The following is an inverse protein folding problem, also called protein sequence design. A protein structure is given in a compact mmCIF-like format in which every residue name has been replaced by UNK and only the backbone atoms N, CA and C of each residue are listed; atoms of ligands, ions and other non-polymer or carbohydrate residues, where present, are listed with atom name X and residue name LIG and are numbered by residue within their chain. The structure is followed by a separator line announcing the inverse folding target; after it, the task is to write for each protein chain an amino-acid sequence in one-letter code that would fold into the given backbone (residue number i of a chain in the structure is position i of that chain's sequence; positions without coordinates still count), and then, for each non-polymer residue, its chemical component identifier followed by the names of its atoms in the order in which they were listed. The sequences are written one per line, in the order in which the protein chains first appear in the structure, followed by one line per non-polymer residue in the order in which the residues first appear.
data_IF_067759919665
#
_entry.id   IF_067759919665
#
_cell.length_a   1.000
_cell.length_b   1.000
_cell.length_c   1.000
_cell.angle_alpha   90.00
_cell.angle_beta   90.00
_cell.angle_gamma   90.00
#
_symmetry.space_group_name_H-M   'P 1'
#
loop_
_entity.id
_entity.type
_entity.pdbx_description
1 polymer ?
#
# COMPACT_ATOMS: atom_id res chain seq x y z
N UNK A 1 5.72 -1.59 20.01
CA UNK A 1 4.91 -1.97 18.65
C UNK A 1 5.55 -3.43 19.23
N UNK A 2 4.12 -4.87 19.00
CA UNK A 2 4.02 -5.96 19.65
C UNK A 2 5.15 -6.75 18.73
N UNK A 3 6.01 -7.48 19.40
CA UNK A 3 7.48 -8.19 18.64
C UNK A 3 6.57 -9.39 18.08
N UNK A 4 5.86 -9.80 18.95
CA UNK A 4 5.48 -11.47 18.52
C UNK A 4 4.44 -11.14 17.22
N UNK A 5 3.29 -9.95 17.01
CA UNK A 5 2.45 -9.65 15.78
C UNK A 5 3.25 -9.51 15.00
N UNK A 6 4.54 -8.90 14.85
CA UNK A 6 5.29 -8.48 13.63
C UNK A 6 6.29 -9.65 13.31
N UNK A 7 6.36 -10.34 14.45
CA UNK A 7 7.23 -11.89 13.95
C UNK A 7 6.61 -13.36 13.27
N UNK A 8 5.40 -13.15 13.58
CA UNK A 8 3.98 -13.34 12.68
C UNK A 8 3.72 -13.23 11.58
N UNK A 9 3.26 -11.72 11.29
CA UNK A 9 3.42 -11.00 9.89
C UNK A 9 4.15 -11.28 9.00
N UNK A 10 5.57 -11.65 9.69
CA UNK A 10 6.88 -11.61 8.79
C UNK A 10 6.89 -13.17 8.28
N UNK A 11 6.33 -14.11 9.16
CA UNK A 11 6.56 -15.53 8.25
C UNK A 11 5.30 -15.58 7.96
N UNK A 12 3.99 -14.81 7.97
CA UNK A 12 3.42 -14.91 7.05
C UNK A 12 3.80 -14.45 5.45
N UNK A 13 4.51 -13.24 5.69
CA UNK A 13 4.84 -12.85 4.47
C UNK A 13 5.99 -13.37 3.90
N UNK A 14 6.94 -14.08 4.31
CA UNK A 14 7.88 -15.49 3.95
C UNK A 14 7.08 -16.37 3.20
N UNK A 15 6.26 -17.21 3.47
CA UNK A 15 5.16 -17.92 2.72
C UNK A 15 4.12 -17.26 1.69
N UNK A 16 3.90 -16.36 2.08
CA UNK A 16 3.33 -15.40 0.68
C UNK A 16 4.77 -14.92 -0.54
N UNK A 17 5.93 -14.69 -0.13
CA UNK A 17 7.26 -14.89 -0.89
C UNK A 17 6.97 -16.17 -2.36
N UNK A 18 7.48 -16.88 -1.20
CA UNK A 18 7.20 -18.23 -2.04
C UNK A 18 6.00 -18.75 -2.43
N UNK A 19 4.88 -18.08 -2.33
CA UNK A 19 3.75 -18.49 -3.22
C UNK A 19 3.70 -18.07 -4.54
N UNK A 20 4.14 -16.47 -4.02
CA UNK A 20 4.14 -15.65 -5.29
C UNK A 20 5.26 -15.82 -6.71
N UNK A 21 6.53 -17.12 -6.30
CA UNK A 21 7.36 -17.29 -7.08
C UNK A 21 8.19 -16.15 -6.65
N UNK A 22 8.45 -15.40 -5.81
CA UNK A 22 9.72 -14.59 -5.43
C UNK A 22 11.07 -14.79 -4.92
N UNK A 23 10.49 -16.21 -4.17
CA UNK A 23 11.60 -17.01 -3.52
C UNK A 23 11.14 -18.19 -3.83
N UNK A 24 12.41 -19.49 -3.21
CA UNK A 24 12.05 -20.81 -3.64
C UNK A 24 11.66 -21.47 -2.12
N UNK A 25 12.57 -20.86 -0.85
CA UNK A 25 12.04 -20.97 0.40
C UNK A 25 12.27 -19.88 1.58
N UNK A 26 11.46 -20.08 2.33
CA UNK A 26 11.55 -19.35 3.24
C UNK A 26 12.29 -18.86 3.77
N UNK A 27 13.27 -19.36 3.95
CA UNK A 27 14.83 -19.39 4.85
C UNK A 27 15.71 -17.84 3.75
N UNK A 28 15.48 -17.51 2.41
CA UNK A 28 15.56 -16.45 1.76
C UNK A 28 14.53 -15.21 1.70
N UNK A 29 13.83 -15.56 2.80
CA UNK A 29 12.87 -14.25 3.03
C UNK A 29 13.50 -13.10 3.64
N UNK A 30 14.65 -13.50 4.56
CA UNK A 30 15.80 -12.37 5.29
C UNK A 30 16.34 -11.71 4.37
N UNK A 31 17.22 -12.14 3.33
CA UNK A 31 17.63 -11.56 2.07
C UNK A 31 17.06 -10.68 1.56
N UNK A 32 15.60 -11.15 1.32
CA UNK A 32 14.73 -9.83 0.71
C UNK A 32 13.39 -8.97 1.23
N UNK A 33 14.06 -8.01 2.02
CA UNK A 33 12.89 -7.53 3.37
C UNK A 33 11.72 -6.53 3.02
N UNK A 34 12.48 -6.27 1.42
CA UNK A 34 11.29 -5.28 0.68
C UNK A 34 10.41 -5.64 -0.05
N UNK A 35 10.62 -6.71 -0.18
CA UNK A 35 9.14 -7.41 -1.31
C UNK A 35 9.33 -9.14 -0.96
N UNK A 36 8.15 -9.24 -1.13
CA UNK A 36 6.35 -8.58 -1.10
C UNK A 36 6.23 -7.82 0.73
N UNK A 37 5.72 -7.00 0.45
CA UNK A 37 5.48 -6.36 1.66
C UNK A 37 4.22 -6.54 2.35
N UNK A 38 3.71 -7.07 3.80
CA UNK A 38 2.57 -7.76 3.82
C UNK A 38 1.74 -6.39 4.39
N UNK A 39 0.43 -6.26 4.50
CA UNK A 39 -0.70 -5.77 5.18
C UNK A 39 -1.68 -6.09 5.47
N UNK A 40 -2.12 -5.58 6.38
CA UNK A 40 -3.59 -6.25 7.46
C UNK A 40 -5.04 -5.07 6.98
N UNK A 41 -5.56 -5.54 7.14
CA UNK A 41 -6.86 -4.54 6.90
C UNK A 41 -8.12 -4.89 8.08
N UNK A 42 -8.97 -3.77 8.06
CA UNK A 42 -10.06 -3.82 8.77
C UNK A 42 -11.20 -3.39 8.74
N UNK A 43 -12.27 -3.19 8.81
CA UNK A 43 -13.81 -2.59 8.74
C UNK A 43 -13.62 -1.18 8.97
N UNK A 44 -14.15 -0.02 8.74
CA UNK A 44 -14.12 1.54 9.09
C UNK A 44 -13.93 1.43 10.73
N UNK A 45 -13.12 2.34 11.48
CA UNK A 45 -13.25 2.72 13.11
C UNK A 45 -12.52 3.85 12.68
N UNK A 46 -12.84 4.35 14.04
CA UNK A 46 -12.78 5.83 14.78
C UNK A 46 -11.33 5.41 15.27
N UNK A 47 -10.54 6.18 15.00
CA UNK A 47 -9.16 6.97 15.34
C UNK A 47 -8.16 7.83 15.44
N UNK A 48 -6.99 8.05 16.29
CA UNK A 48 -6.76 9.60 16.07
C UNK A 48 -4.89 9.21 15.40
N UNK A 49 -5.42 10.19 14.19
CA UNK A 49 -3.56 9.84 13.49
C UNK A 49 -2.56 10.21 14.36
N UNK A 50 -1.23 9.84 13.80
CA UNK A 50 -0.06 10.53 14.55
C UNK A 50 0.41 11.72 14.82
N UNK A 51 -0.80 12.49 14.00
CA UNK A 51 -0.55 13.92 14.15
C UNK A 51 -1.44 14.39 14.54
N UNK A 52 -2.14 13.98 15.98
CA UNK A 52 -3.17 14.33 16.67
C UNK A 52 -4.62 14.38 16.01
N UNK A 53 -4.70 14.00 14.83
CA UNK A 53 -5.94 14.65 14.05
C UNK A 53 -6.57 13.09 13.89
N UNK A 54 -8.11 13.73 14.47
CA UNK A 54 -8.99 12.36 14.49
C UNK A 54 -9.58 12.12 12.94
N UNK A 55 -9.98 10.83 13.31
CA UNK A 55 -10.08 9.85 11.78
C UNK A 55 -11.24 9.25 11.86
N UNK A 56 -12.98 9.90 11.22
CA UNK A 56 -13.75 9.58 11.80
C UNK A 56 -13.83 7.68 10.57
N UNK A 57 -14.70 7.13 11.17
CA UNK A 57 -15.36 5.74 10.41
C UNK A 57 -16.08 5.82 9.08
N UNK A 58 -16.50 7.08 9.05
CA UNK A 58 -17.51 7.75 8.12
C UNK A 58 -16.57 7.79 7.14
N UNK A 59 -15.16 8.56 7.06
CA UNK A 59 -14.33 9.42 6.46
C UNK A 59 -13.92 8.45 5.26
N UNK A 60 -13.75 6.77 5.70
CA UNK A 60 -12.95 5.71 5.62
C UNK A 60 -13.81 4.66 4.95
N UNK A 61 -13.34 3.63 4.32
CA UNK A 61 -14.05 2.42 3.70
C UNK A 61 -13.22 1.32 4.28
N UNK A 62 -12.24 1.51 5.31
CA UNK A 62 -11.37 0.49 5.27
C UNK A 62 -10.23 1.01 6.68
N UNK A 63 -9.58 0.24 7.34
CA UNK A 63 -8.45 0.43 7.72
C UNK A 63 -7.29 -0.17 7.10
N UNK A 64 -6.19 0.12 7.36
CA UNK A 64 -5.26 -0.48 6.56
C UNK A 64 -3.46 0.29 7.39
N UNK A 65 -2.76 -1.22 7.42
CA UNK A 65 -1.61 -0.98 8.26
C UNK A 65 -0.46 -2.30 7.60
N UNK A 66 0.48 -1.32 7.11
CA UNK A 66 1.20 -1.88 6.25
C UNK A 66 2.36 -2.14 7.06
N UNK A 67 3.12 -3.17 6.97
CA UNK A 67 4.52 -3.66 7.23
C UNK A 67 5.74 -3.58 6.11
N UNK A 68 6.89 -3.07 6.68
CA UNK A 68 8.07 -3.11 5.36
C UNK A 68 9.44 -3.04 6.58
N UNK A 69 10.19 -3.91 6.06
CA UNK A 69 11.27 -4.28 6.77
C UNK A 69 10.95 -5.07 7.90
N UNK A 70 9.96 -5.21 8.38
CA UNK A 70 9.72 -5.71 9.83
C UNK A 70 9.38 -4.56 11.00
N UNK A 71 9.07 -3.72 10.06
CA UNK A 71 8.23 -2.30 11.29
C UNK A 71 6.93 -1.80 10.71
N UNK A 72 6.18 -1.77 11.35
CA UNK A 72 4.86 -0.80 11.02
C UNK A 72 5.70 0.52 10.25
N UNK A 73 4.77 0.31 8.70
CA UNK A 73 4.84 2.03 8.27
C UNK A 73 4.23 2.79 8.92
N UNK A 74 4.51 3.87 9.13
CA UNK A 74 4.14 4.95 9.28
C UNK A 74 3.15 5.94 8.55
N UNK A 75 3.67 6.17 7.21
CA UNK A 75 2.33 6.48 6.62
C UNK A 75 2.04 5.28 5.31
N UNK A 76 1.44 5.44 4.42
CA UNK A 76 1.10 4.65 3.32
C UNK A 76 2.04 5.25 2.37
N UNK A 77 2.51 3.43 1.92
CA UNK A 77 3.14 3.36 1.05
C UNK A 77 2.87 3.55 -0.75
N UNK A 78 3.34 4.31 -1.92
CA UNK A 78 2.72 4.41 -2.58
C UNK A 78 2.08 3.11 -3.83
N UNK A 79 3.35 2.17 -3.84
CA UNK A 79 2.89 0.89 -4.37
C UNK A 79 1.82 0.05 -3.63
N UNK A 80 1.87 -0.30 -2.37
CA UNK A 80 1.03 -0.69 -1.45
C UNK A 80 -0.38 -0.41 -1.25
N UNK A 81 -0.19 0.93 -1.59
CA UNK A 81 -2.06 1.62 -1.62
C UNK A 81 -2.56 1.52 -2.97
N UNK A 82 -1.55 1.50 -3.94
CA UNK A 82 -2.48 0.64 -5.26
C UNK A 82 -2.78 -0.41 -5.33
N UNK A 83 -1.76 -1.26 -4.59
CA UNK A 83 -2.71 -2.89 -4.49
C UNK A 83 -3.48 -3.10 -3.41
N UNK A 84 -3.75 -2.58 -2.21
CA UNK A 84 -4.97 -2.39 -1.87
C UNK A 84 -6.04 -2.14 -2.57
N UNK A 85 -6.19 -0.94 -3.31
CA UNK A 85 -7.21 0.12 -3.70
C UNK A 85 -7.38 -1.31 -4.97
N UNK A 86 -6.71 -2.26 -5.72
CA UNK A 86 -6.98 -3.04 -6.67
C UNK A 86 -7.65 -4.02 -6.17
N UNK A 87 -6.92 -4.79 -4.96
CA UNK A 87 -7.42 -5.89 -3.96
C UNK A 87 -8.95 -5.50 -3.34
N UNK A 88 -9.31 -4.22 -3.04
CA UNK A 88 -10.48 -3.92 -2.96
C UNK A 88 -11.56 -4.10 -3.86
N UNK A 89 -11.17 -3.44 -5.07
CA UNK A 89 -11.69 -3.77 -6.13
C UNK A 89 -12.25 -5.35 -6.86
N UNK A 90 -11.60 -5.74 -6.50
CA UNK A 90 -11.64 -7.61 -6.96
C UNK A 90 -12.81 -7.94 -6.13
N UNK A 91 -13.99 -8.09 -6.38
CA UNK A 91 -14.80 -9.21 -5.27
C UNK A 91 -14.74 -10.62 -4.36
N UNK A 92 -14.57 -10.48 -3.55
CA UNK A 92 -14.56 -11.77 -2.21
C UNK A 92 -12.84 -11.59 -1.93
N UNK A 93 -12.25 -11.02 -2.41
CA UNK A 93 -11.04 -10.67 -1.43
C UNK A 93 -11.28 -10.36 0.16
N UNK A 94 -10.01 -10.44 0.93
CA UNK A 94 -9.76 -9.87 2.46
C UNK A 94 -10.35 -8.68 2.11
N UNK A 95 -9.68 -7.65 1.48
CA UNK A 95 -9.82 -6.31 1.66
C UNK A 95 -11.09 -5.83 0.78
N UNK A 96 -11.43 -6.38 -0.17
CA UNK A 96 -12.99 -5.81 -0.71
C UNK A 96 -14.26 -6.07 0.45
N UNK A 97 -13.94 -7.16 0.98
CA UNK A 97 -14.71 -7.72 2.11
C UNK A 97 -14.60 -6.64 3.49
N UNK A 98 -13.31 -5.88 3.95
CA UNK A 98 -12.84 -5.54 4.75
C UNK A 98 -13.83 -4.09 4.64
N UNK A 99 -14.18 -3.30 3.05
CA UNK A 99 -14.35 -2.52 2.46
C UNK A 99 -15.80 -2.39 2.55
N UNK A 100 -16.93 -3.53 3.12
CA UNK A 100 -17.83 -3.99 2.98
C UNK A 100 -19.04 -4.97 1.64
N UNK A 101 -17.64 -5.22 0.91
CA UNK A 101 -17.88 -5.51 -0.08
C UNK A 101 -18.36 -5.19 -1.47
N UNK A 102 -18.98 -5.91 -2.30
CA UNK A 102 -19.20 -4.97 -3.74
C UNK A 102 -18.44 -4.83 -4.42
N UNK A 103 -18.85 -4.03 -5.99
CA UNK A 103 -18.37 -3.54 -6.76
C UNK A 103 -17.81 -2.30 -6.54
N UNK A 104 -16.11 -1.41 -6.36
CA UNK A 104 -15.95 -0.66 -6.39
C UNK A 104 -14.86 0.06 -7.45
N UNK A 105 -14.55 1.65 -7.44
CA UNK A 105 -13.69 1.98 -8.45
C UNK A 105 -12.52 3.09 -7.44
N UNK A 106 -13.09 3.01 -6.75
CA UNK A 106 -12.29 3.54 -4.93
C UNK A 106 -12.24 3.23 -3.92
N UNK A 107 -11.38 3.40 -3.26
CA UNK A 107 -10.98 3.51 -1.81
C UNK A 107 -10.62 4.75 -0.51
N UNK A 108 -10.98 4.66 0.33
CA UNK A 108 -10.46 5.60 0.92
C UNK A 108 -10.27 4.54 2.01
N UNK A 109 -9.05 4.78 2.18
CA UNK A 109 -8.70 3.79 3.73
C UNK A 109 -7.53 4.71 4.69
N UNK A 110 -7.91 4.64 5.71
CA UNK A 110 -7.23 5.31 7.25
C UNK A 110 -6.19 4.13 7.32
N UNK A 111 -4.98 5.24 7.65
CA UNK A 111 -3.61 4.47 8.16
C UNK A 111 -2.96 5.01 9.20
N UNK A 112 -1.69 5.53 9.82
CA UNK A 112 -1.07 5.95 11.17
C UNK A 112 -1.64 7.22 10.99
N UNK A 113 -1.55 8.07 9.73
CA UNK A 113 -0.28 9.21 9.16
C UNK A 113 -2.10 10.19 8.53
N UNK A 114 -3.23 9.76 8.96
CA UNK A 114 -4.29 10.30 8.34
C UNK A 114 -5.10 8.71 7.14
N UNK A 115 -5.52 9.46 5.79
CA UNK A 115 -6.44 8.94 5.34
C UNK A 115 -5.81 9.23 3.58
N UNK A 116 -6.20 8.15 2.76
CA UNK A 116 -5.37 8.26 1.49
C UNK A 116 -6.80 7.45 0.62
N UNK A 117 -7.12 8.44 -0.38
CA UNK A 117 -7.87 7.88 -1.46
C UNK A 117 -7.43 7.23 -2.96
N UNK A 118 -7.49 6.03 -3.21
CA UNK A 118 -6.63 5.40 -4.06
C UNK A 118 -7.63 4.98 -5.19
N UNK A 119 -7.79 4.81 -6.36
CA UNK A 119 -8.41 4.47 -7.74
C UNK A 119 -8.15 3.26 -8.19
N UNK A 120 -8.96 1.79 -8.52
CA UNK A 120 -8.21 0.71 -9.40
C UNK A 120 -9.76 0.39 -10.13
N UNK A 121 -9.53 0.48 -11.51
CA UNK A 121 -10.25 -0.34 -12.24
C UNK A 121 -10.34 -1.86 -12.85
N UNK A 122 -10.47 -2.82 -12.01
CA UNK A 122 -10.62 -3.94 -13.10
C UNK A 122 -11.59 -4.62 -13.26
N UNK A 123 -10.85 -5.77 -14.37
CA UNK A 123 -11.81 -6.50 -14.61
C UNK A 123 -11.55 -7.83 -15.03
N UNK A 124 -12.94 -8.59 -15.15
CA UNK A 124 -12.30 -10.26 -15.23
C UNK A 124 -11.79 -10.27 -17.37
N UNK A 125 -10.85 -10.97 -16.96
CA UNK A 125 -10.17 -11.56 -18.72
C UNK A 125 -9.66 -13.09 -18.53
N UNK A 126 -10.88 -13.72 -19.11
CA UNK A 126 -10.18 -15.58 -19.02
C UNK A 126 -10.49 -15.47 -18.09
N UNK A 127 -11.45 -15.52 -17.08
CA UNK A 127 -11.97 -15.74 -16.07
C UNK A 127 -10.41 -15.52 -14.69
N UNK A 128 -9.15 -14.33 -15.16
CA UNK A 128 -9.09 -13.90 -14.31
C UNK A 128 -8.95 -12.46 -13.93
N UNK A 129 -8.83 -11.89 -12.75
CA UNK A 129 -9.12 -10.73 -12.71
C UNK A 129 -7.86 -9.53 -12.91
N UNK A 130 -7.89 -8.59 -14.24
CA UNK A 130 -6.68 -7.70 -14.75
C UNK A 130 -7.08 -6.24 -14.17
N UNK A 131 -6.24 -5.61 -13.18
CA UNK A 131 -5.96 -4.43 -13.06
C UNK A 131 -5.73 -3.37 -14.24
N UNK A 132 -6.38 -2.48 -14.91
CA UNK A 132 -6.13 -2.02 -15.80
C UNK A 132 -5.85 -0.80 -15.79
N UNK A 133 -6.45 0.44 -15.01
CA UNK A 133 -6.40 1.05 -14.32
C UNK A 133 -6.05 1.67 -12.76
N UNK A 134 -4.75 2.34 -12.28
CA UNK A 134 -5.01 3.02 -10.90
C UNK A 134 -4.65 4.38 -10.74
N UNK A 135 -5.40 4.77 -9.98
CA UNK A 135 -5.54 6.60 -9.93
C UNK A 135 -5.37 6.83 -8.13
N UNK A 136 -4.05 7.42 -8.36
CA UNK A 136 -3.51 7.86 -6.86
C UNK A 136 -3.48 9.41 -7.16
N UNK A 137 -4.11 10.66 -5.96
CA UNK A 137 -3.47 11.77 -5.89
C UNK A 137 -2.15 11.86 -4.94
N UNK A 138 -1.46 12.79 -5.70
CA UNK A 138 -0.26 13.16 -4.58
C UNK A 138 -0.55 14.74 -4.76
N UNK A 139 0.22 15.28 -3.58
CA UNK A 139 0.37 16.53 -3.17
C UNK A 139 1.96 16.91 -3.39
N UNK A 140 2.07 18.10 -4.24
CA UNK A 140 3.57 18.78 -4.37
C UNK A 140 3.60 19.89 -3.79
N UNK A 141 4.83 20.62 -3.26
CA UNK A 141 4.82 22.16 -2.63
C UNK A 141 6.32 22.36 -3.36
N UNK A 142 6.80 23.43 -3.90
CA UNK A 142 7.80 24.01 -4.11
C UNK A 142 8.48 23.98 -2.51
N UNK A 143 9.61 23.47 -1.95
CA UNK A 143 10.20 23.82 -0.63
C UNK A 143 11.80 24.82 -1.16
N UNK A 144 12.29 24.76 -1.97
CA UNK A 144 13.69 25.23 -2.48
C UNK A 144 13.95 25.84 -4.11
N UNK A 145 14.34 26.62 -4.56
CA UNK A 145 13.91 26.88 -5.92
C UNK A 145 15.78 27.25 -5.44
N UNK A 146 16.71 26.85 -6.80
CA UNK A 146 18.34 27.24 -7.11
C UNK A 146 18.54 26.72 -8.38
N UNK A 147 19.73 27.49 -8.62
CA UNK A 147 20.45 27.10 -9.92
C UNK A 147 21.82 26.60 -9.53
N UNK A 148 21.55 25.17 -10.70
CA UNK A 148 22.75 24.15 -10.57
C UNK A 148 23.51 24.48 -11.61
N UNK A 149 24.69 24.72 -11.63
CA UNK A 149 25.61 25.14 -12.24
C UNK A 149 26.69 24.30 -13.32
N UNK A 150 26.03 23.79 -14.55
CA UNK A 150 26.62 22.60 -15.81
C UNK A 150 27.85 23.24 -16.66
N UNK A 151 28.64 22.00 -16.35
CA UNK A 151 29.66 22.72 -17.38
C UNK A 151 29.18 22.38 -18.94
N UNK A 152 29.75 23.41 -19.58
CA UNK A 152 29.00 23.71 -20.93
C UNK A 152 29.32 22.81 -21.97
N UNK A 153 30.29 21.46 -22.02
CA UNK A 153 30.46 20.42 -22.50
C UNK A 153 29.54 19.49 -22.37
N UNK A 154 28.92 19.30 -21.11
CA UNK A 154 27.88 18.54 -21.10
C UNK A 154 26.77 19.06 -21.60
N UNK A 155 26.09 19.71 -22.37
CA UNK A 155 25.02 20.54 -23.29
C UNK A 155 24.85 20.27 -24.03
N UNK A 156 26.27 20.02 -24.99
CA UNK A 156 26.72 20.00 -26.09
C UNK A 156 26.16 18.34 -26.51
N UNK A 157 26.19 17.76 -25.47
CA UNK A 157 26.19 16.05 -25.90
C UNK A 157 24.72 15.54 -25.98
N UNK A 158 23.58 16.15 -26.16
CA UNK A 158 22.36 15.71 -26.02
C UNK A 158 21.78 16.05 -27.65
#
# INVERSE_FOLDING_TARGET
EDKSALSKLEAIRAVGAVRMGLISDVSQAAARPLTPKIAFVGPPKDYVSSSGKPVHATDIDLLARAISMGKLHHAMMGTASVAIATAAAVPGTVVNAAAGGGTRDAVRFGHPSGTLRVGADVQQVDGQWVATKAVMSRSARVLMEGVVRVPREQIETV
#
